data_IF_859941286778
#
_entry.id   IF_859941286778
#
_cell.length_a   1.000
_cell.length_b   1.000
_cell.length_c   1.000
_cell.angle_alpha   90.00
_cell.angle_beta   90.00
_cell.angle_gamma   90.00
#
_symmetry.space_group_name_H-M   'P 1'
#
loop_
_entity.id
_entity.type
_entity.pdbx_description
1 polymer ?
#
# COMPACT_ATOMS: atom_id res chain seq x y z
N UNK A 1 -70.45 -22.79 -2.21
CA UNK A 1 -70.72 -23.50 -1.74
C UNK A 1 -69.95 -23.29 -0.47
N UNK A 2 -70.43 -22.79 0.43
CA UNK A 2 -69.89 -22.67 1.88
C UNK A 2 -68.39 -22.82 2.69
N UNK A 3 -68.06 -21.50 2.76
CA UNK A 3 -68.39 -20.80 4.46
C UNK A 3 -68.07 -21.72 5.67
N UNK A 4 -67.16 -21.61 6.22
CA UNK A 4 -67.02 -21.34 7.51
C UNK A 4 -65.72 -20.69 8.35
N UNK A 5 -66.16 -19.44 9.41
CA UNK A 5 -64.76 -18.81 10.16
C UNK A 5 -64.93 -19.73 11.31
N UNK A 6 -64.01 -19.40 12.45
CA UNK A 6 -63.77 -19.16 13.41
C UNK A 6 -62.60 -19.10 14.06
N UNK A 7 -61.83 -17.78 14.84
CA UNK A 7 -62.61 -17.33 15.57
C UNK A 7 -61.65 -17.27 16.52
N UNK A 8 -60.91 -16.11 17.65
CA UNK A 8 -60.56 -15.77 18.96
C UNK A 8 -59.77 -16.59 19.36
N UNK A 9 -58.64 -16.07 20.42
CA UNK A 9 -58.68 -15.12 20.84
C UNK A 9 -57.02 -14.77 21.47
N UNK A 10 -56.48 -13.87 21.92
CA UNK A 10 -55.67 -12.68 22.76
C UNK A 10 -55.17 -13.45 23.89
N UNK A 11 -53.99 -13.16 24.36
CA UNK A 11 -53.43 -13.14 25.37
C UNK A 11 -51.88 -12.03 25.51
N UNK A 12 -52.37 -10.98 26.08
CA UNK A 12 -51.58 -9.95 26.03
C UNK A 12 -50.78 -10.21 27.40
N UNK A 13 -49.58 -9.76 27.56
CA UNK A 13 -48.91 -9.54 29.03
C UNK A 13 -47.85 -8.41 28.57
N UNK A 14 -47.89 -7.24 29.29
CA UNK A 14 -47.52 -6.42 29.21
C UNK A 14 -46.49 -6.13 30.53
N UNK A 15 -45.13 -6.28 30.34
CA UNK A 15 -44.11 -5.94 31.29
C UNK A 15 -43.81 -4.38 31.50
N UNK A 16 -44.06 -3.79 32.09
CA UNK A 16 -43.74 -1.94 32.64
C UNK A 16 -42.40 -2.37 33.35
N UNK A 17 -41.58 -1.83 32.95
CA UNK A 17 -40.44 -1.76 33.74
C UNK A 17 -39.96 -0.19 33.93
N UNK A 18 -40.23 -0.09 35.24
CA UNK A 18 -40.61 1.65 35.76
C UNK A 18 -38.86 2.12 35.41
N UNK A 19 -38.35 2.92 34.78
CA UNK A 19 -36.74 3.70 35.60
C UNK A 19 -36.91 5.04 36.36
N UNK A 20 -36.62 4.62 37.37
CA UNK A 20 -36.85 5.91 38.43
C UNK A 20 -35.40 7.04 38.06
N UNK A 21 -35.81 8.19 37.37
CA UNK A 21 -34.80 9.43 36.97
C UNK A 21 -34.90 10.07 38.66
N UNK A 22 -33.27 9.88 38.64
CA UNK A 22 -32.80 9.97 40.44
C UNK A 22 -32.26 11.47 40.04
N UNK A 23 -33.12 12.71 40.53
CA UNK A 23 -32.01 14.07 40.44
C UNK A 23 -31.12 14.12 41.51
N UNK A 24 -29.91 14.36 41.47
CA UNK A 24 -29.27 14.92 42.21
C UNK A 24 -28.58 16.14 41.99
N UNK A 25 -29.48 17.59 42.91
CA UNK A 25 -29.02 18.91 42.43
C UNK A 25 -27.49 18.96 43.68
N UNK A 26 -26.42 19.14 43.26
CA UNK A 26 -24.98 19.77 44.00
C UNK A 26 -24.79 21.39 43.35
N UNK A 27 -25.38 21.87 44.24
CA UNK A 27 -24.77 23.57 44.09
C UNK A 27 -23.30 23.41 44.73
N UNK A 28 -22.54 23.91 43.79
CA UNK A 28 -21.48 24.57 44.41
C UNK A 28 -20.39 25.04 43.53
N UNK A 29 -19.95 26.21 43.71
CA UNK A 29 -19.41 27.01 42.76
C UNK A 29 -17.74 27.13 43.12
N UNK A 30 -17.36 27.13 41.25
CA UNK A 30 -15.67 27.45 42.21
C UNK A 30 -15.07 27.40 40.33
N UNK A 31 -14.89 28.54 39.66
CA UNK A 31 -14.13 29.15 38.65
C UNK A 31 -12.95 28.26 37.94
N UNK A 32 -13.02 27.33 37.07
CA UNK A 32 -11.90 26.76 36.44
C UNK A 32 -11.47 26.88 35.14
N UNK A 33 -10.95 27.86 34.44
CA UNK A 33 -10.79 27.83 33.10
C UNK A 33 -10.57 26.74 32.31
N UNK A 34 -10.82 26.17 31.52
CA UNK A 34 -10.82 24.79 31.00
C UNK A 34 -9.75 24.40 30.24
N UNK A 35 -8.59 23.50 30.98
CA UNK A 35 -7.63 23.55 30.75
C UNK A 35 -7.69 22.57 28.91
N UNK A 36 -7.02 22.76 28.70
CA UNK A 36 -6.79 22.37 26.80
C UNK A 36 -6.71 20.46 27.33
N UNK A 37 -7.90 20.34 27.06
CA UNK A 37 -7.52 18.28 26.54
C UNK A 37 -5.98 17.96 25.70
N UNK A 38 -4.78 17.49 26.13
CA UNK A 38 -3.90 16.70 25.89
C UNK A 38 -4.34 15.68 25.29
N UNK A 39 -5.09 15.47 24.52
CA UNK A 39 -5.27 14.00 23.58
C UNK A 39 -4.30 13.21 23.91
N UNK A 40 -3.28 12.36 24.35
CA UNK A 40 -2.55 11.25 24.84
C UNK A 40 -3.73 10.30 24.31
N UNK A 41 -4.18 10.46 23.63
CA UNK A 41 -4.64 8.82 22.85
C UNK A 41 -3.62 8.23 22.14
N UNK A 42 -2.80 7.28 23.13
CA UNK A 42 -2.52 5.85 22.68
C UNK A 42 -3.92 5.28 22.36
N UNK A 43 -3.45 4.41 20.96
CA UNK A 43 -4.88 3.64 20.11
C UNK A 43 -4.51 2.17 21.00
N UNK A 44 -5.14 1.29 21.39
CA UNK A 44 -4.94 0.29 22.07
C UNK A 44 -4.87 -0.53 21.15
N UNK A 45 -3.32 -0.98 20.71
CA UNK A 45 -3.01 -1.99 19.99
C UNK A 45 -2.27 -1.74 18.61
N UNK A 46 -1.91 -0.22 18.57
CA UNK A 46 -1.14 -0.04 17.27
C UNK A 46 0.41 -0.47 17.65
N UNK A 47 1.12 -1.20 16.43
CA UNK A 47 2.63 -1.48 16.46
C UNK A 47 3.40 -0.24 16.10
N UNK A 48 4.47 -0.67 17.16
CA UNK A 48 5.70 0.40 17.06
C UNK A 48 6.21 0.10 15.89
N UNK A 49 6.80 1.31 14.74
CA UNK A 49 7.74 1.27 14.04
C UNK A 49 6.87 2.57 13.01
N UNK A 50 7.52 2.78 11.83
CA UNK A 50 7.27 3.82 10.60
C UNK A 50 6.58 3.44 9.70
N UNK A 51 5.74 4.31 9.28
CA UNK A 51 5.07 3.76 7.63
C UNK A 51 5.77 5.07 6.54
N UNK A 52 5.71 4.83 5.65
CA UNK A 52 6.44 5.55 4.83
C UNK A 52 5.37 5.66 3.63
N UNK A 53 5.26 6.93 2.98
CA UNK A 53 4.18 7.32 1.47
C UNK A 53 5.03 7.97 0.82
N UNK A 54 4.78 7.54 -0.17
CA UNK A 54 5.39 7.88 -1.46
C UNK A 54 4.15 9.24 -2.13
N UNK A 55 4.37 10.65 -1.98
CA UNK A 55 3.49 11.71 -2.21
C UNK A 55 3.68 11.95 -3.95
N UNK A 56 3.19 11.71 -4.94
CA UNK A 56 3.66 11.93 -6.28
C UNK A 56 3.68 13.24 -6.64
N UNK A 57 2.50 13.68 -5.99
CA UNK A 57 1.96 15.29 -6.41
C UNK A 57 2.83 16.53 -5.78
N UNK A 58 3.21 15.93 -4.98
CA UNK A 58 4.16 17.03 -3.84
C UNK A 58 5.93 16.71 -3.66
N UNK A 59 6.39 16.06 -4.69
CA UNK A 59 7.74 15.04 -5.22
C UNK A 59 8.08 15.41 -3.90
N UNK A 60 7.72 14.04 -2.69
CA UNK A 60 8.19 13.74 -1.56
C UNK A 60 8.05 12.68 -0.73
N UNK A 61 8.37 12.68 0.07
CA UNK A 61 8.37 11.12 1.16
C UNK A 61 7.73 11.42 2.50
N UNK A 62 6.78 11.24 2.85
CA UNK A 62 6.30 11.12 4.14
C UNK A 62 6.85 9.91 4.90
N UNK A 63 7.21 10.02 6.29
CA UNK A 63 7.44 9.14 7.61
C UNK A 63 6.75 9.81 8.49
N UNK A 64 5.50 8.31 9.13
CA UNK A 64 4.45 8.78 10.27
C UNK A 64 4.90 7.43 10.85
N UNK A 65 4.83 8.46 12.49
CA UNK A 65 4.62 7.43 13.43
C UNK A 65 3.26 6.26 13.82
N UNK A 66 3.60 4.94 13.51
CA UNK A 66 2.63 4.10 13.06
C UNK A 66 1.99 4.07 14.92
N UNK A 67 2.66 4.32 15.85
CA UNK A 67 1.99 3.82 17.47
C UNK A 67 1.31 5.39 17.33
N UNK A 68 1.30 6.21 16.66
CA UNK A 68 0.67 7.52 17.42
C UNK A 68 -0.46 8.06 15.93
N UNK A 69 0.04 7.73 14.54
CA UNK A 69 -0.87 8.19 13.51
C UNK A 69 -0.50 9.66 13.01
N UNK A 70 1.10 10.10 13.38
CA UNK A 70 1.72 11.15 13.85
C UNK A 70 2.94 11.52 12.47
N UNK A 71 2.42 12.44 11.96
CA UNK A 71 3.47 12.65 10.86
C UNK A 71 4.58 13.18 11.45
N UNK A 72 5.97 12.47 11.10
CA UNK A 72 7.18 12.61 11.88
C UNK A 72 8.13 13.48 10.52
N UNK A 73 7.89 13.47 9.62
CA UNK A 73 9.05 14.63 8.69
C UNK A 73 8.73 13.83 7.11
N UNK A 74 8.75 15.57 6.51
CA UNK A 74 8.91 14.81 5.07
C UNK A 74 9.85 15.16 4.52
N UNK A 75 10.69 14.45 3.54
CA UNK A 75 11.60 14.16 2.66
C UNK A 75 11.00 15.18 1.17
N UNK A 76 11.95 15.99 0.65
CA UNK A 76 12.02 16.50 -0.46
C UNK A 76 12.83 15.82 -1.40
N UNK A 77 12.38 16.15 -2.61
CA UNK A 77 14.37 16.00 -3.57
C UNK A 77 13.92 14.83 -4.51
N UNK A 78 12.84 14.13 -4.06
CA UNK A 78 12.45 12.96 -5.78
C UNK A 78 11.20 13.69 -6.23
N UNK A 79 11.54 13.44 -7.59
CA UNK A 79 10.64 14.02 -8.43
C UNK A 79 10.01 13.00 -8.90
N UNK A 80 7.99 13.12 -8.50
CA UNK A 80 7.49 12.08 -9.15
C UNK A 80 7.55 10.81 -7.86
N UNK A 81 7.66 10.55 -7.25
CA UNK A 81 7.99 9.26 -6.38
C UNK A 81 6.83 8.66 -6.64
N UNK A 82 6.32 7.60 -7.49
CA UNK A 82 4.93 6.60 -7.77
C UNK A 82 5.15 5.65 -6.60
N UNK A 83 6.71 4.69 -6.23
CA UNK A 83 6.02 3.81 -4.99
C UNK A 83 7.47 3.98 -4.07
N UNK A 84 7.41 3.11 -3.31
CA UNK A 84 8.65 3.44 -2.29
C UNK A 84 8.53 1.56 -1.78
N UNK A 85 9.31 1.25 -1.27
CA UNK A 85 9.61 0.13 -0.09
C UNK A 85 10.67 -0.01 0.94
N UNK A 86 10.24 -0.33 1.75
CA UNK A 86 11.19 -0.43 2.85
C UNK A 86 12.13 -1.94 2.79
N UNK A 87 13.30 -1.91 2.82
CA UNK A 87 14.43 -2.94 3.02
C UNK A 87 13.75 -3.88 4.19
N UNK A 88 13.90 -5.28 4.35
CA UNK A 88 13.42 -6.19 5.35
C UNK A 88 13.46 -6.47 6.51
N UNK A 89 14.87 -5.52 6.50
CA UNK A 89 15.78 -4.89 7.74
C UNK A 89 15.53 -3.97 8.46
N UNK A 90 14.53 -2.83 7.68
CA UNK A 90 13.92 -2.02 7.90
C UNK A 90 14.98 -1.00 8.13
N UNK A 91 16.43 -0.97 7.56
CA UNK A 91 17.09 0.43 7.19
C UNK A 91 17.04 1.30 6.19
N UNK A 92 16.43 0.37 5.18
CA UNK A 92 16.43 1.60 4.10
C UNK A 92 14.90 1.86 3.12
N UNK A 93 14.78 2.48 2.63
CA UNK A 93 13.77 2.73 1.77
C UNK A 93 14.16 3.39 0.48
N UNK A 94 13.91 2.07 0.08
CA UNK A 94 14.01 2.66 -2.11
C UNK A 94 12.33 3.27 -2.46
N UNK A 95 13.21 4.25 -2.86
CA UNK A 95 11.86 5.09 -3.75
C UNK A 95 12.21 4.65 -5.42
N UNK A 96 11.39 5.13 -6.27
CA UNK A 96 11.72 5.63 -7.44
C UNK A 96 11.28 7.22 -7.97
N UNK A 97 12.57 7.70 -8.21
CA UNK A 97 11.93 9.02 -9.31
C UNK A 97 11.50 9.02 -10.52
N UNK A 98 10.44 9.16 -10.91
CA UNK A 98 9.59 8.88 -12.19
C UNK A 98 10.20 9.73 -13.15
N UNK A 99 10.28 11.18 -12.73
CA UNK A 99 10.72 11.88 -13.69
C UNK A 99 12.24 11.74 -14.22
N UNK A 100 13.35 11.49 -13.08
CA UNK A 100 14.52 11.32 -13.60
C UNK A 100 14.69 10.16 -13.58
N UNK A 101 13.85 8.81 -14.16
CA UNK A 101 14.63 7.31 -14.48
C UNK A 101 15.02 6.99 -13.36
N UNK A 102 15.37 7.04 -12.05
CA UNK A 102 16.03 6.84 -10.74
C UNK A 102 15.35 6.04 -9.99
N UNK A 103 16.18 5.12 -8.91
CA UNK A 103 15.97 4.69 -7.74
C UNK A 103 16.79 5.17 -6.88
N UNK A 104 16.03 5.56 -5.63
CA UNK A 104 16.71 6.32 -4.69
C UNK A 104 16.49 5.50 -3.08
N UNK A 105 17.83 5.67 -2.86
CA UNK A 105 18.24 5.27 -1.29
C UNK A 105 18.13 5.82 -0.30
N UNK A 106 17.15 6.14 0.56
CA UNK A 106 16.99 6.64 1.90
C UNK A 106 17.27 5.84 2.98
N UNK A 107 17.96 6.53 4.31
CA UNK A 107 17.85 6.22 5.79
C UNK A 107 17.28 5.97 6.44
N UNK A 108 16.66 5.08 6.59
CA UNK A 108 15.14 5.12 7.54
C UNK A 108 14.72 5.34 8.73
N UNK A 109 15.81 5.80 9.22
CA UNK A 109 16.29 6.43 11.21
C UNK A 109 16.62 7.84 10.39
N UNK A 110 17.54 7.96 10.09
CA UNK A 110 18.62 9.36 9.75
C UNK A 110 17.67 10.11 8.42
N UNK A 111 17.21 9.39 7.70
CA UNK A 111 16.28 10.34 6.62
C UNK A 111 17.61 10.90 5.43
N UNK A 112 18.90 10.31 5.36
CA UNK A 112 19.95 10.66 4.44
C UNK A 112 19.42 9.94 3.33
N UNK A 113 19.96 10.56 2.78
CA UNK A 113 20.16 10.05 1.05
C UNK A 113 21.07 9.47 0.88
N UNK A 114 21.74 8.25 0.40
CA UNK A 114 22.47 7.05 0.03
C UNK A 114 23.00 6.84 -1.17
N UNK A 115 22.40 7.34 -2.14
CA UNK A 115 22.47 7.01 -3.66
C UNK A 115 21.39 6.98 -4.27
N UNK A 116 21.69 7.05 -5.53
CA UNK A 116 20.80 6.58 -7.06
C UNK A 116 21.30 6.02 -7.63
N UNK A 117 20.43 5.22 -8.13
CA UNK A 117 20.96 4.21 -9.40
C UNK A 117 19.63 4.65 -10.58
N UNK A 118 20.55 4.69 -11.90
CA UNK A 118 20.08 4.64 -13.22
C UNK A 118 18.69 3.64 -13.53
N UNK A 119 17.80 3.86 -13.81
CA UNK A 119 16.84 2.63 -14.04
C UNK A 119 16.45 2.57 -15.79
N UNK A 120 15.08 1.84 -16.63
CA UNK A 120 14.37 2.13 -17.62
C UNK A 120 13.72 3.54 -17.30
N UNK A 121 12.97 4.04 -18.43
CA UNK A 121 11.67 5.08 -18.20
C UNK A 121 10.94 4.30 -17.66
N UNK A 122 9.91 5.94 -16.80
CA UNK A 122 8.58 5.93 -16.25
C UNK A 122 9.03 4.58 -15.17
N UNK A 123 9.58 4.52 -14.07
CA UNK A 123 10.11 3.66 -13.22
C UNK A 123 8.65 3.80 -12.70
N UNK A 124 7.72 2.60 -12.38
CA UNK A 124 6.78 2.71 -11.37
C UNK A 124 6.55 2.28 -9.62
N UNK A 125 7.42 1.18 -9.62
CA UNK A 125 7.27 0.34 -8.38
C UNK A 125 8.78 0.29 -8.36
N UNK A 126 9.33 -0.19 -6.80
CA UNK A 126 10.84 -0.79 -6.52
C UNK A 126 10.23 -1.70 -5.32
N UNK A 127 11.32 -2.88 -5.37
CA UNK A 127 10.97 -3.93 -4.83
C UNK A 127 11.75 -4.43 -4.09
N UNK A 128 12.37 -4.44 -2.74
CA UNK A 128 13.70 -5.54 -2.30
C UNK A 128 13.14 -6.87 -2.30
N UNK A 129 13.81 -7.73 -2.46
CA UNK A 129 13.96 -9.36 -2.87
C UNK A 129 14.26 -9.50 -0.77
N UNK A 130 13.22 -10.65 -0.44
CA UNK A 130 13.70 -10.59 0.74
C UNK A 130 14.82 -11.21 1.64
N UNK A 131 16.03 -11.32 0.91
CA UNK A 131 16.78 -11.76 1.49
C UNK A 131 18.18 -9.91 1.35
N UNK A 132 17.81 -8.76 0.67
CA UNK A 132 18.32 -7.87 0.91
C UNK A 132 18.94 -7.43 0.20
N UNK A 133 19.37 -8.18 -0.79
CA UNK A 133 20.04 -8.04 -1.57
C UNK A 133 20.12 -7.82 -3.50
N UNK A 134 19.02 -7.72 -3.57
CA UNK A 134 18.40 -7.12 -5.36
C UNK A 134 17.47 -6.16 -4.75
N UNK A 135 17.42 -5.12 -5.16
CA UNK A 135 16.25 -3.96 -5.84
C UNK A 135 15.68 -4.66 -7.22
N UNK A 136 14.51 -4.48 -7.22
CA UNK A 136 13.93 -4.45 -8.70
C UNK A 136 12.84 -3.07 -8.92
N UNK A 137 13.10 -2.50 -9.98
CA UNK A 137 12.26 -1.33 -10.42
C UNK A 137 11.77 -2.15 -11.64
N UNK A 138 10.04 -2.05 -11.87
CA UNK A 138 9.11 -1.94 -13.40
C UNK A 138 9.16 -0.62 -13.63
N UNK A 139 9.82 -0.44 -15.41
CA UNK A 139 10.04 0.82 -16.12
C UNK A 139 8.70 0.56 -17.35
N UNK A 140 7.80 1.13 -17.20
CA UNK A 140 6.52 1.23 -18.05
C UNK A 140 6.34 1.30 -19.37
N UNK A 141 7.42 2.56 -19.80
CA UNK A 141 7.44 3.37 -21.03
C UNK A 141 8.72 1.91 -21.82
N UNK A 142 9.60 1.36 -21.02
CA UNK A 142 10.62 0.58 -21.66
C UNK A 142 9.95 -1.04 -21.80
N UNK A 143 8.82 -1.36 -20.95
CA UNK A 143 8.16 -3.12 -20.80
C UNK A 143 9.88 -3.27 -20.45
N UNK A 144 10.39 -3.04 -19.52
CA UNK A 144 11.48 -3.67 -18.96
C UNK A 144 11.28 -4.07 -16.99
N UNK A 145 12.13 -4.74 -16.88
CA UNK A 145 12.36 -4.89 -14.93
C UNK A 145 14.24 -4.44 -14.82
N UNK A 146 14.75 -3.44 -14.11
CA UNK A 146 15.73 -2.83 -13.72
C UNK A 146 16.19 -4.13 -12.66
N UNK A 147 17.62 -4.72 -12.72
CA UNK A 147 18.08 -4.99 -11.25
C UNK A 147 18.86 -4.42 -10.70
N UNK A 148 19.07 -4.18 -9.34
CA UNK A 148 20.24 -3.67 -9.07
C UNK A 148 20.35 -4.07 -7.88
N UNK A 149 22.09 -4.64 -7.71
CA UNK A 149 22.88 -4.83 -6.69
C UNK A 149 22.87 -4.15 -5.49
N UNK A 150 22.57 -4.53 -4.13
CA UNK A 150 21.80 -3.52 -3.05
C UNK A 150 23.72 -2.87 -2.73
N UNK A 151 24.35 -3.97 -2.92
CA UNK A 151 25.76 -3.76 -1.95
C UNK A 151 26.88 -2.75 -2.74
N UNK A 152 26.42 -2.76 -4.12
CA UNK A 152 27.20 -2.17 -5.19
C UNK A 152 26.63 -0.69 -5.67
N UNK A 153 25.53 -0.80 -5.64
CA UNK A 153 24.37 0.48 -5.86
C UNK A 153 24.67 0.55 -7.39
N UNK A 154 24.56 -0.56 -7.95
CA UNK A 154 24.46 -0.77 -9.54
C UNK A 154 24.04 -1.47 -10.16
N UNK A 155 23.25 -1.25 -11.41
CA UNK A 155 22.45 -2.11 -12.01
C UNK A 155 22.99 -3.42 -12.35
N UNK A 156 22.33 -4.50 -12.34
CA UNK A 156 22.83 -5.81 -12.91
C UNK A 156 22.54 -6.22 -13.77
N UNK A 157 20.97 -6.00 -14.42
CA UNK A 157 20.44 -6.74 -15.28
C UNK A 157 19.17 -5.60 -15.66
N UNK A 158 18.88 -6.18 -17.39
CA UNK A 158 17.63 -4.83 -17.51
C UNK A 158 16.85 -6.36 -18.17
N UNK A 159 15.80 -6.27 -17.79
CA UNK A 159 14.85 -8.17 -17.98
C UNK A 159 13.47 -7.42 -19.10
N UNK A 160 13.79 -8.00 -20.03
CA UNK A 160 12.11 -7.81 -20.89
C UNK A 160 11.20 -8.01 -19.98
N UNK A 161 10.20 -8.14 -20.00
CA UNK A 161 8.45 -8.70 -19.67
C UNK A 161 7.27 -8.10 -20.45
N UNK A 162 6.21 -7.94 -19.81
CA UNK A 162 5.36 -7.77 -20.89
C UNK A 162 4.82 -5.96 -20.94
N UNK A 163 3.85 -5.70 -22.03
CA UNK A 163 3.51 -4.39 -22.00
C UNK A 163 2.95 -3.25 -20.73
N UNK A 164 4.06 -2.14 -20.63
CA UNK A 164 4.18 -1.44 -19.22
C UNK A 164 3.29 -2.28 -18.05
N UNK A 165 4.82 -2.78 -17.34
CA UNK A 165 5.03 -3.98 -16.37
C UNK A 165 5.16 -2.16 -14.91
N UNK A 166 3.85 -2.45 -14.04
CA UNK A 166 3.67 -1.71 -12.55
C UNK A 166 4.25 -1.99 -11.81
N UNK A 167 3.09 -2.82 -11.16
CA UNK A 167 3.17 -3.78 -9.57
C UNK A 167 3.74 -4.90 -10.27
N UNK A 168 4.87 -5.22 -8.87
CA UNK A 168 5.81 -6.44 -9.15
C UNK A 168 5.74 -6.89 -7.38
N UNK A 169 6.07 -7.85 -7.23
CA UNK A 169 6.18 -8.73 -6.02
C UNK A 169 7.05 -10.03 -6.04
N UNK A 170 7.88 -9.98 -4.77
CA UNK A 170 9.04 -11.43 -4.73
C UNK A 170 7.92 -12.55 -3.89
N UNK A 171 8.19 -13.47 -4.29
CA UNK A 171 7.40 -14.76 -3.51
C UNK A 171 8.38 -14.71 -2.13
N UNK A 172 7.96 -15.24 -1.16
CA UNK A 172 8.11 -15.39 -0.11
C UNK A 172 9.37 -16.33 0.08
N UNK A 173 9.96 -16.94 -0.82
CA UNK A 173 10.90 -17.45 -1.24
C UNK A 173 12.28 -17.14 -1.60
N UNK A 174 11.82 -15.28 -2.25
CA UNK A 174 12.67 -14.71 -2.90
C UNK A 174 13.38 -15.39 -4.50
N UNK A 175 12.40 -17.02 -4.63
CA UNK A 175 13.15 -17.37 -6.16
C UNK A 175 12.05 -16.35 -7.37
N UNK A 176 11.35 -16.06 -6.99
CA UNK A 176 10.47 -15.55 -8.15
C UNK A 176 10.23 -14.45 -7.56
N UNK A 177 9.78 -13.45 -9.06
CA UNK A 177 9.37 -12.02 -9.21
C UNK A 177 7.92 -12.33 -10.33
N UNK A 178 7.10 -11.51 -9.58
CA UNK A 178 5.67 -11.92 -10.17
C UNK A 178 5.71 -10.42 -10.91
N UNK A 179 5.24 -9.64 -12.06
CA UNK A 179 5.29 -9.19 -12.55
C UNK A 179 4.12 -8.30 -13.19
N UNK A 180 3.25 -8.02 -12.99
CA UNK A 180 1.86 -7.57 -13.52
C UNK A 180 2.08 -6.25 -14.47
N UNK A 181 1.82 -6.92 -16.10
CA UNK A 181 1.86 -6.09 -17.09
C UNK A 181 0.51 -5.22 -17.67
N UNK A 182 0.01 -3.86 -16.77
CA UNK A 182 -0.74 -2.98 -17.20
C UNK A 182 -1.47 -2.28 -18.37
N UNK A 183 -1.00 -2.64 -19.50
CA UNK A 183 -1.23 -2.36 -20.78
C UNK A 183 -1.59 -3.91 -21.34
N UNK A 184 -1.56 -4.81 -20.76
CA UNK A 184 -1.84 -6.15 -20.88
C UNK A 184 -2.88 -7.47 -20.23
N UNK A 185 -2.72 -8.58 -20.59
CA UNK A 185 -3.31 -9.77 -19.61
C UNK A 185 -3.08 -10.58 -18.97
N UNK A 186 -1.10 -10.26 -18.92
CA UNK A 186 -0.46 -11.21 -18.63
C UNK A 186 0.12 -10.67 -16.91
N UNK A 187 0.93 -11.53 -15.68
CA UNK A 187 1.93 -11.54 -14.99
C UNK A 187 2.69 -12.08 -15.50
N UNK A 188 3.98 -11.59 -15.81
CA UNK A 188 5.23 -11.79 -16.21
C UNK A 188 5.94 -12.47 -14.78
N UNK A 189 6.52 -14.11 -14.74
CA UNK A 189 7.62 -14.53 -13.95
C UNK A 189 8.98 -14.31 -14.15
N UNK A 190 9.33 -13.65 -13.32
CA UNK A 190 11.28 -13.68 -13.30
C UNK A 190 11.80 -14.79 -12.42
N UNK A 191 12.89 -15.47 -12.92
CA UNK A 191 14.09 -16.29 -11.54
C UNK A 191 14.83 -15.22 -11.26
N UNK A 192 14.34 -15.45 -9.81
CA UNK A 192 15.73 -13.83 -9.49
C UNK A 192 17.11 -14.38 -9.78
N UNK A 193 17.66 -15.95 -9.48
CA UNK A 193 18.76 -16.58 -9.64
C UNK A 193 19.83 -15.94 -10.72
N UNK A 194 18.69 -16.14 -11.74
CA UNK A 194 19.31 -15.68 -13.06
C UNK A 194 18.47 -14.11 -13.71
N UNK A 195 17.90 -13.62 -13.13
CA UNK A 195 17.64 -12.33 -13.24
C UNK A 195 16.37 -12.64 -14.47
N UNK A 196 16.29 -13.14 -15.25
CA UNK A 196 15.65 -13.93 -16.61
C UNK A 196 13.85 -14.34 -16.31
N UNK A 197 13.05 -13.58 -17.14
CA UNK A 197 11.69 -13.80 -17.51
C UNK A 197 11.77 -15.44 -17.55
N UNK A 198 10.72 -15.80 -17.06
CA UNK A 198 10.42 -17.34 -17.54
C UNK A 198 9.40 -18.32 -17.90
N UNK A 199 8.45 -17.16 -17.67
CA UNK A 199 6.88 -17.70 -17.92
C UNK A 199 5.82 -15.91 -18.15
N UNK A 200 4.94 -16.01 -18.63
CA UNK A 200 3.96 -15.12 -18.47
C UNK A 200 2.89 -15.89 -18.05
N UNK A 201 1.58 -15.48 -16.98
CA UNK A 201 0.48 -15.82 -16.70
C UNK A 201 -0.84 -15.09 -17.36
N UNK A 202 -1.80 -15.75 -18.07
CA UNK A 202 -2.67 -15.13 -18.78
C UNK A 202 -3.47 -15.30 -17.34
N UNK A 203 -3.92 -13.98 -16.71
CA UNK A 203 -5.01 -13.28 -15.86
C UNK A 203 -6.10 -12.78 -16.01
N UNK A 204 -6.19 -11.92 -16.74
CA UNK A 204 -6.86 -11.40 -17.36
C UNK A 204 -7.12 -9.68 -17.34
N UNK A 205 -7.68 -8.36 -17.96
CA UNK A 205 -7.38 -7.66 -18.48
C UNK A 205 -6.77 -6.58 -17.13
N UNK A 206 -5.82 -5.48 -17.58
CA UNK A 206 -5.46 -4.47 -16.96
C UNK A 206 -4.35 -5.33 -15.67
N UNK A 207 -3.45 -6.16 -15.42
CA UNK A 207 -3.72 -6.79 -13.67
C UNK A 207 -2.20 -5.20 -14.05
N UNK A 208 -2.91 -4.88 -12.15
CA UNK A 208 -1.66 -3.78 -11.93
C UNK A 208 -0.57 -4.26 -11.02
N UNK A 209 -1.29 -4.61 -9.89
CA UNK A 209 -0.46 -5.04 -8.89
C UNK A 209 -0.29 -6.79 -8.78
N UNK A 210 0.73 -7.48 -7.94
CA UNK A 210 0.88 -8.62 -7.13
C UNK A 210 1.06 -8.66 -5.95
N UNK A 211 0.58 -9.53 -5.09
CA UNK A 211 1.11 -9.70 -3.71
C UNK A 211 0.97 -10.97 -3.70
N UNK A 212 2.04 -11.71 -2.52
CA UNK A 212 1.70 -13.42 -1.95
C UNK A 212 0.69 -13.67 -0.75
N UNK A 213 0.56 -14.81 -1.09
CA UNK A 213 -0.22 -15.90 0.65
C UNK A 213 1.12 -15.57 0.95
N UNK A 214 1.45 -15.52 2.78
CA UNK A 214 2.68 -15.50 3.18
C UNK A 214 3.25 -17.23 3.19
N UNK A 215 2.19 -18.24 3.20
CA UNK A 215 2.63 -19.58 2.81
C UNK A 215 3.30 -20.13 1.21
N UNK A 216 3.42 -18.60 0.33
CA UNK A 216 3.60 -18.84 -0.94
C UNK A 216 2.80 -19.48 -2.04
N UNK A 217 1.90 -20.24 -1.51
CA UNK A 217 1.20 -20.96 -2.34
C UNK A 217 0.40 -20.01 -3.42
N UNK A 218 -0.09 -19.44 -2.87
CA UNK A 218 -1.07 -18.05 -3.90
C UNK A 218 -0.12 -17.23 -4.11
N UNK A 219 -0.62 -16.53 -5.13
CA UNK A 219 -0.38 -14.81 -5.61
C UNK A 219 -1.51 -14.66 -6.43
N UNK A 220 -2.03 -13.21 -6.15
CA UNK A 220 -2.98 -12.38 -6.32
C UNK A 220 -2.92 -11.47 -7.19
N UNK A 221 -3.56 -11.32 -8.03
CA UNK A 221 -3.39 -9.69 -9.17
C UNK A 221 -4.50 -8.77 -9.09
N UNK A 222 -4.04 -7.72 -8.70
CA UNK A 222 -5.56 -6.99 -9.46
C UNK A 222 -5.53 -7.01 -10.95
N UNK A 223 -7.07 -6.93 -11.09
CA UNK A 223 -7.61 -6.53 -12.85
C UNK A 223 -8.56 -5.41 -12.71
N UNK A 224 -7.29 -4.13 -13.15
CA UNK A 224 -8.42 -2.91 -13.38
C UNK A 224 -9.29 -2.85 -14.27
N UNK A 225 -8.94 -3.45 -15.59
CA UNK A 225 -9.83 -3.68 -16.30
C UNK A 225 -11.44 -4.56 -16.61
N UNK A 226 -11.16 -5.23 -15.52
CA UNK A 226 -11.94 -6.35 -14.89
C UNK A 226 -13.00 -5.58 -13.81
N UNK A 227 -12.67 -5.05 -12.89
CA UNK A 227 -13.04 -5.02 -11.80
C UNK A 227 -12.85 -6.16 -10.48
N UNK A 228 -11.95 -6.77 -10.82
CA UNK A 228 -11.75 -8.10 -10.45
C UNK A 228 -10.57 -8.01 -9.47
N UNK A 229 -10.17 -9.64 -8.55
CA UNK A 229 -8.61 -10.01 -8.18
C UNK A 229 -8.49 -11.51 -8.75
N UNK A 230 -7.56 -11.55 -9.26
CA UNK A 230 -6.91 -12.82 -9.75
C UNK A 230 -6.42 -13.77 -8.49
N UNK A 231 -6.55 -15.14 -8.63
CA UNK A 231 -5.84 -15.91 -7.60
C UNK A 231 -5.16 -17.08 -8.73
N UNK A 232 -3.85 -17.51 -8.21
CA UNK A 232 -2.89 -17.77 -8.88
C UNK A 232 -1.92 -19.04 -8.48
N UNK A 233 -2.20 -19.74 -8.68
CA UNK A 233 -1.20 -21.52 -7.73
C UNK A 233 0.39 -21.29 -7.90
N UNK A 234 0.86 -20.97 -7.39
CA UNK A 234 2.11 -20.47 -7.99
C UNK A 234 3.14 -21.70 -8.17
N UNK A 235 2.89 -23.06 -7.41
CA UNK A 235 3.33 -24.25 -7.82
C UNK A 235 2.84 -24.83 -9.52
N UNK A 236 1.66 -24.61 -10.05
CA UNK A 236 1.25 -25.07 -11.36
C UNK A 236 1.45 -23.58 -11.99
N UNK A 237 1.79 -22.79 -11.88
CA UNK A 237 2.00 -21.37 -12.75
C UNK A 237 0.33 -20.92 -13.53
N UNK A 238 -1.05 -21.00 -12.71
CA UNK A 238 -1.89 -21.46 -13.05
C UNK A 238 -3.33 -20.67 -12.27
N UNK A 239 -4.15 -19.51 -12.95
CA UNK A 239 -4.74 -19.23 -12.73
C UNK A 239 -6.14 -19.52 -12.18
N UNK A 240 -6.48 -20.12 -10.89
CA UNK A 240 -7.11 -20.36 -10.26
C UNK A 240 -9.18 -20.35 -9.79
N UNK A 241 -8.97 -18.84 -10.30
CA UNK A 241 -9.96 -17.97 -9.83
C UNK A 241 -10.04 -16.42 -10.00
N UNK A 242 -11.00 -15.97 -10.23
CA UNK A 242 -11.16 -14.67 -9.78
C UNK A 242 -12.31 -14.19 -8.91
N UNK A 243 -12.64 -13.00 -8.09
CA UNK A 243 -13.16 -12.38 -7.19
C UNK A 243 -13.66 -11.01 -7.86
N UNK A 244 -15.13 -10.51 -7.84
CA UNK A 244 -15.32 -9.32 -8.26
C UNK A 244 -14.76 -8.45 -6.94
N UNK A 245 -14.50 -7.34 -6.95
CA UNK A 245 -14.06 -6.12 -5.86
C UNK A 245 -14.48 -4.79 -6.49
N UNK A 246 -14.40 -3.96 -6.34
CA UNK A 246 -14.90 -2.20 -6.39
C UNK A 246 -14.15 -2.22 -7.58
N UNK A 247 -14.40 -0.72 -8.29
CA UNK A 247 -13.92 -0.05 -9.21
C UNK A 247 -12.65 0.17 -9.53
N UNK A 248 -11.60 -0.10 -10.13
CA UNK A 248 -10.78 0.24 -10.67
C UNK A 248 -9.71 -0.30 -9.98
N UNK A 249 -9.40 -1.55 -9.33
CA UNK A 249 -8.71 -2.23 -8.57
C UNK A 249 -7.29 -2.17 -8.79
N UNK A 250 -6.70 -1.42 -7.61
CA UNK A 250 -5.19 -0.94 -8.06
C UNK A 250 -4.10 -1.73 -7.49
N UNK A 251 -3.88 -1.53 -5.85
CA UNK A 251 -2.91 -2.40 -4.86
C UNK A 251 -3.58 -3.56 -4.66
N UNK A 252 -2.91 -4.48 -4.39
CA UNK A 252 -3.46 -5.50 -3.56
C UNK A 252 -2.38 -6.04 -2.14
N UNK A 253 -2.57 -6.49 -0.58
CA UNK A 253 -1.93 -6.68 -0.16
C UNK A 253 -2.51 -8.13 0.60
N UNK A 254 -2.20 -8.97 0.87
CA UNK A 254 -2.01 -10.05 2.23
C UNK A 254 -1.76 -9.82 3.50
N UNK A 255 -2.65 -9.88 4.63
CA UNK A 255 -2.43 -9.94 5.54
C UNK A 255 -1.46 -10.67 6.48
N UNK A 256 -0.57 -10.45 6.85
CA UNK A 256 0.56 -11.18 7.63
C UNK A 256 0.22 -12.25 7.94
N UNK A 257 -1.03 -12.72 9.03
CA UNK A 257 -1.87 -13.97 9.01
C UNK A 257 -2.35 -14.87 8.08
N UNK A 258 -2.23 -14.29 6.62
CA UNK A 258 -2.69 -14.66 5.55
C UNK A 258 -3.98 -14.83 5.16
N UNK A 259 -5.18 -14.49 6.31
CA UNK A 259 -6.22 -14.04 6.71
C UNK A 259 -7.59 -13.46 5.49
N UNK A 260 -6.51 -12.29 4.73
CA UNK A 260 -7.26 -11.03 4.57
C UNK A 260 -6.32 -10.75 3.39
N UNK A 261 -6.99 -10.75 2.07
CA UNK A 261 -6.23 -10.22 0.99
C UNK A 261 -7.39 -8.79 1.04
N UNK A 262 -6.12 -7.21 0.30
CA UNK A 262 -7.15 -6.27 0.63
C UNK A 262 -6.85 -5.92 -0.43
N UNK A 263 -7.89 -4.75 -0.99
CA UNK A 263 -8.19 -4.74 -2.77
C UNK A 263 -8.15 -3.05 -2.57
N UNK A 264 -7.32 -2.35 -3.25
CA UNK A 264 -7.66 -1.18 -3.01
C UNK A 264 -8.37 -0.56 -4.18
N UNK A 265 -9.33 0.03 -4.29
CA UNK A 265 -10.72 0.14 -5.22
C UNK A 265 -10.49 1.72 -5.42
N UNK A 266 -9.60 2.61 -6.53
CA UNK A 266 -9.01 3.93 -7.15
C UNK A 266 -9.98 4.82 -7.85
N UNK A 267 -10.57 3.32 -8.69
CA UNK A 267 -11.81 4.96 -9.79
C UNK A 267 -10.80 5.37 -10.29
N UNK A 268 -11.46 6.02 -10.97
CA UNK A 268 -10.51 7.63 -12.01
C UNK A 268 -10.33 9.04 -11.38
N UNK A 269 -9.49 9.64 -11.36
CA UNK A 269 -9.49 10.63 -11.16
C UNK A 269 -11.08 11.61 -11.32
N UNK A 270 -11.78 11.41 -12.02
CA UNK A 270 -13.39 12.15 -12.66
C UNK A 270 -14.24 11.25 -12.18
N UNK A 271 -14.05 10.52 -11.71
CA UNK A 271 -14.76 9.36 -10.96
C UNK A 271 -14.22 8.46 -9.52
N UNK A 272 -13.91 8.92 -8.90
CA UNK A 272 -12.44 8.34 -7.31
C UNK A 272 -13.59 6.91 -6.80
N UNK A 273 -13.17 5.74 -7.06
CA UNK A 273 -13.62 4.95 -5.85
C UNK A 273 -13.42 5.17 -4.60
N UNK A 274 -13.70 5.00 -3.15
CA UNK A 274 -13.67 5.26 -2.09
C UNK A 274 -13.64 4.35 -1.13
N UNK A 275 -13.08 2.87 -1.62
CA UNK A 275 -13.24 1.63 -1.03
C UNK A 275 -11.89 1.16 -1.26
N UNK A 276 -12.21 0.20 -0.02
CA UNK A 276 -11.18 -1.22 0.14
C UNK A 276 -12.31 -2.19 0.10
N UNK A 277 -11.63 -3.29 -0.85
CA UNK A 277 -12.73 -4.51 -0.20
C UNK A 277 -11.77 -5.24 0.26
N UNK A 278 -11.91 -5.91 1.21
CA UNK A 278 -11.63 -7.00 2.38
C UNK A 278 -12.34 -8.27 1.36
N UNK A 279 -10.82 -9.39 1.03
CA UNK A 279 -11.97 -10.54 0.68
C UNK A 279 -10.68 -11.94 1.23
N UNK A 280 -11.69 -12.72 1.61
CA UNK A 280 -11.31 -13.44 3.03
C UNK A 280 -10.56 -14.09 1.39
N UNK A 281 -9.19 -15.14 2.19
CA UNK A 281 -7.91 -16.17 1.39
C UNK A 281 -8.51 -17.61 1.22
N UNK A 282 -9.51 -17.76 2.27
CA UNK A 282 -9.95 -19.25 2.05
C UNK A 282 -10.48 -19.58 1.04
N UNK A 283 -11.88 -18.52 1.69
CA UNK A 283 -13.11 -18.58 0.65
C UNK A 283 -13.03 -18.48 -0.97
N UNK A 284 -12.19 -17.22 -0.82
CA UNK A 284 -11.70 -16.11 -2.23
C UNK A 284 -12.91 -15.67 -2.35
N UNK A 285 -13.77 -14.82 -1.01
CA UNK A 285 -14.82 -14.36 -1.44
C UNK A 285 -14.49 -12.50 -0.69
N UNK A 286 -15.31 -11.35 -1.53
CA UNK A 286 -15.19 -10.25 -0.65
C UNK A 286 -16.10 -10.34 0.77
N UNK A 287 -15.56 -10.47 1.57
CA UNK A 287 -16.72 -10.60 2.96
C UNK A 287 -16.68 -9.10 3.43
N UNK A 288 -16.33 -7.34 3.33
CA UNK A 288 -16.35 -6.66 3.53
C UNK A 288 -15.96 -5.56 2.42
N UNK A 289 -16.85 -4.48 2.41
CA UNK A 289 -15.90 -3.47 1.47
C UNK A 289 -16.21 -2.19 2.48
N UNK A 290 -15.23 -1.50 3.00
CA UNK A 290 -15.38 -0.10 3.72
C UNK A 290 -14.38 0.89 2.66
N UNK A 291 -15.04 2.19 3.13
CA UNK A 291 -15.15 3.68 2.87
C UNK A 291 -13.89 3.83 3.16
N UNK A 292 -12.68 3.90 2.81
CA UNK A 292 -11.61 4.82 3.22
C UNK A 292 -10.95 6.19 2.56
N UNK A 293 -11.54 6.90 1.95
CA UNK A 293 -11.22 8.13 1.16
C UNK A 293 -11.32 8.39 -0.75
N UNK A 294 -11.40 9.08 -0.70
CA UNK A 294 -11.41 9.53 -2.44
C UNK A 294 -9.86 8.96 -2.96
N UNK A 295 -10.28 7.86 -4.35
CA UNK A 295 -9.07 7.12 -4.73
C UNK A 295 -8.00 6.43 -4.05
N UNK A 296 -8.70 5.21 -3.33
CA UNK A 296 -7.96 4.09 -2.36
C UNK A 296 -6.70 3.73 -3.10
N UNK A 297 -5.18 3.84 -3.22
CA UNK A 297 -4.57 3.22 -3.95
C UNK A 297 -3.19 2.34 -3.10
N UNK A 298 -2.08 3.01 -2.25
CA UNK A 298 -1.60 1.99 -2.08
C UNK A 298 -2.26 1.49 -0.40
N UNK A 299 -1.78 0.15 0.06
CA UNK A 299 -2.48 -0.51 1.25
C UNK A 299 -0.62 -1.00 1.06
N UNK A 300 -0.75 -0.90 3.08
CA UNK A 300 0.14 -1.80 3.53
C UNK A 300 -0.28 -2.06 4.85
N UNK A 301 -0.43 -3.79 5.35
CA UNK A 301 -0.86 -4.21 6.84
C UNK A 301 0.69 -4.14 7.79
N UNK A 302 0.10 -3.32 8.89
CA UNK A 302 1.50 -3.94 10.13
C UNK A 302 1.52 -5.51 10.27
N UNK A 303 3.25 -5.18 10.62
CA UNK A 303 2.92 -7.03 11.30
C UNK A 303 2.19 -7.73 12.69
N UNK A 304 1.26 -7.43 13.32
CA UNK A 304 0.21 -7.78 13.77
C UNK A 304 -0.65 -8.50 13.21
N UNK A 305 -1.51 -7.94 12.09
CA UNK A 305 -2.41 -8.07 10.82
C UNK A 305 -3.76 -7.35 11.55
N UNK A 306 -3.60 -6.41 12.05
CA UNK A 306 -4.63 -5.98 13.15
C UNK A 306 -4.53 -4.29 12.17
N UNK A 307 -3.67 -3.59 11.94
CA UNK A 307 -4.03 -2.01 10.99
C UNK A 307 -3.43 -2.10 9.45
N UNK A 308 -4.56 -1.97 8.79
CA UNK A 308 -3.81 -1.20 7.33
C UNK A 308 -3.56 -0.12 7.45
N UNK A 309 -2.84 0.58 6.11
CA UNK A 309 -2.78 1.67 6.02
C UNK A 309 -2.97 2.37 4.56
N UNK A 310 -3.70 2.71 4.33
CA UNK A 310 -4.37 3.27 3.10
C UNK A 310 -4.07 4.37 1.87
N UNK A 311 -3.30 5.05 1.23
CA UNK A 311 -2.79 5.70 0.81
C UNK A 311 -4.87 6.39 -0.27
N UNK A 312 -5.03 7.56 -0.36
CA UNK A 312 -6.10 7.85 -0.59
C UNK A 312 -5.24 8.87 -1.63
N UNK A 313 -4.87 8.57 -3.33
CA UNK A 313 -4.51 9.78 -4.14
C UNK A 313 -5.03 11.13 -4.57
N UNK A 314 -6.50 10.78 -4.51
CA UNK A 314 -7.04 12.31 -4.45
C UNK A 314 -7.24 12.87 -3.60
N UNK A 315 -7.38 12.15 -2.18
CA UNK A 315 -7.60 12.91 -0.90
C UNK A 315 -6.51 13.67 0.07
N UNK A 316 -5.25 13.39 -0.85
CA UNK A 316 -4.43 13.78 0.26
C UNK A 316 -3.82 13.05 1.28
N UNK A 317 -4.94 11.94 1.85
CA UNK A 317 -4.78 11.22 3.33
C UNK A 317 -3.79 10.19 3.07
N UNK A 318 -3.91 9.31 4.30
CA UNK A 318 -3.90 7.82 4.84
C UNK A 318 -4.91 7.35 5.63
N UNK A 319 -5.79 6.71 5.55
CA UNK A 319 -6.67 6.29 6.14
C UNK A 319 -6.20 4.89 7.34
N UNK A 320 -6.21 4.78 8.22
CA UNK A 320 -5.96 4.10 8.91
C UNK A 320 -7.03 2.81 9.63
N UNK A 321 -7.15 1.69 8.72
CA UNK A 321 -8.11 0.57 9.00
C UNK A 321 -7.65 -0.18 9.97
N UNK A 322 -8.51 -0.58 11.16
CA UNK A 322 -8.58 -1.55 11.80
C UNK A 322 -9.10 -2.61 10.86
N UNK A 323 -8.49 -4.15 11.36
CA UNK A 323 -8.88 -4.91 10.27
C UNK A 323 -9.99 -6.20 11.14
N UNK A 324 -9.95 -5.70 12.44
CA UNK A 324 -10.88 -6.61 13.69
C UNK A 324 -12.51 -5.53 13.57
N UNK A 325 -12.37 -5.00 13.39
CA UNK A 325 -13.37 -3.87 13.36
C UNK A 325 -14.04 -3.53 12.30
N UNK A 326 -13.12 -3.83 11.29
CA UNK A 326 -13.29 -3.16 9.56
C UNK A 326 -13.90 -1.51 9.27
N UNK A 327 -13.14 -0.76 10.56
CA UNK A 327 -13.33 0.52 10.34
C UNK A 327 -12.03 1.39 10.42
N UNK A 328 -12.48 2.69 9.89
CA UNK A 328 -11.48 3.30 9.65
C UNK A 328 -11.18 4.15 11.06
N UNK A 329 -9.90 4.24 11.59
CA UNK A 329 -9.97 4.32 13.23
C UNK A 329 -9.19 5.95 13.32
N UNK A 330 -8.47 6.08 11.98
CA UNK A 330 -7.99 7.68 12.14
C UNK A 330 -7.67 7.65 10.43
N UNK A 331 -7.17 9.31 10.53
CA UNK A 331 -6.96 9.79 9.01
C UNK A 331 -5.55 10.50 9.28
N UNK A 332 -4.47 10.71 8.64
CA UNK A 332 -3.70 11.59 8.80
C UNK A 332 -3.03 11.90 7.43
N UNK A 333 -2.82 13.24 7.21
CA UNK A 333 -2.99 14.07 5.79
C UNK A 333 -1.35 14.26 5.41
N UNK A 334 -1.14 13.80 4.36
CA UNK A 334 0.20 13.74 3.40
C UNK A 334 0.51 14.47 2.86
N UNK A 335 1.54 14.49 1.73
CA UNK A 335 1.49 15.22 0.47
C UNK A 335 0.58 14.92 -0.39
N UNK A 336 0.71 15.56 -1.86
CA UNK A 336 -0.47 15.45 -2.98
C UNK A 336 -0.17 14.42 -3.78
N UNK A 337 -1.39 13.62 -3.87
CA UNK A 337 -1.31 12.29 -4.70
C UNK A 337 -0.55 10.98 -3.80
N UNK A 338 -0.92 11.30 -2.76
CA UNK A 338 0.19 10.06 -1.92
C UNK A 338 -0.22 8.15 -2.56
N UNK A 339 0.60 7.60 -3.21
CA UNK A 339 0.63 6.68 -4.18
C UNK A 339 1.62 5.30 -3.51
N UNK A 340 2.20 4.94 -3.29
CA UNK A 340 3.04 3.85 -2.50
C UNK A 340 3.53 3.94 -1.03
N UNK A 341 3.47 2.96 0.00
CA UNK A 341 3.16 2.90 0.69
C UNK A 341 3.67 1.78 1.46
N UNK A 342 4.89 2.04 2.32
CA UNK A 342 5.60 0.75 3.13
C UNK A 342 5.71 0.73 4.54
N UNK A 343 5.72 -0.35 5.35
CA UNK A 343 6.00 -0.65 6.67
C UNK A 343 6.99 -1.31 7.07
N UNK A 344 7.60 0.19 7.98
CA UNK A 344 8.98 -0.54 8.78
C UNK A 344 8.94 -0.64 9.74
N UNK A 345 9.55 -1.95 10.61
CA UNK A 345 9.66 -1.77 11.81
C UNK A 345 10.72 -1.24 12.77
N UNK A 346 11.37 -0.55 12.47
CA UNK A 346 12.13 0.44 12.50
C UNK A 346 11.51 1.85 12.98
N UNK A 347 11.26 2.26 14.20
CA UNK A 347 11.14 3.45 14.64
C UNK A 347 12.49 4.50 14.15
N UNK A 348 11.60 5.25 13.02
CA UNK A 348 12.41 6.66 12.98
C UNK A 348 12.58 7.60 13.83
N UNK A 349 13.58 8.16 13.86
CA UNK A 349 14.13 9.14 14.68
C UNK A 349 13.11 10.27 14.93
N UNK A 350 12.66 10.45 16.13
CA UNK A 350 11.76 11.19 16.19
C UNK A 350 12.16 13.17 15.94
N UNK A 351 12.21 13.28 15.50
CA UNK A 351 12.89 15.25 15.27
C UNK A 351 11.45 15.61 15.07
N UNK A 352 11.64 16.87 15.49
CA UNK A 352 10.11 17.62 15.47
C UNK A 352 9.86 17.55 14.38
N UNK A 353 8.46 17.91 14.02
CA UNK A 353 8.26 18.03 12.05
C UNK A 353 8.73 18.59 10.89
N UNK A 354 9.49 17.75 10.60
CA UNK A 354 10.46 18.84 9.48
C UNK A 354 10.25 18.79 8.15
N UNK A 355 10.39 19.40 7.39
CA UNK A 355 10.72 19.25 6.06
C UNK A 355 11.77 18.94 5.61
N UNK A 356 12.98 17.94 5.06
CA UNK A 356 14.33 17.80 4.36
C UNK A 356 14.08 17.68 3.66
N UNK A 357 15.09 18.22 3.01
CA UNK A 357 15.61 18.45 1.38
C UNK A 357 16.55 17.05 1.13
N UNK A 358 16.67 16.30 0.52
CA UNK A 358 17.09 15.33 0.40
C UNK A 358 18.48 15.73 -0.75
N UNK A 359 19.70 15.57 -0.25
CA UNK A 359 20.95 16.12 -2.05
C UNK A 359 20.28 14.57 -2.08
N UNK A 360 20.31 14.68 -3.54
CA UNK A 360 20.42 13.18 -4.16
C UNK A 360 21.98 13.96 -4.74
N UNK A 361 22.77 12.52 -4.75
CA UNK A 361 24.32 12.54 -5.80
C UNK A 361 23.45 11.94 -7.40
N UNK A 362 23.29 12.91 -7.76
CA UNK A 362 23.01 12.15 -9.23
C UNK A 362 24.68 12.55 -10.07
N UNK A 363 24.49 11.08 -10.85
CA UNK A 363 25.97 10.69 -11.21
C UNK A 363 26.17 12.01 -12.83
N UNK A 364 27.17 12.57 -12.45
CA UNK A 364 27.46 14.07 -12.97
C UNK A 364 28.47 13.15 -14.15
N UNK A 365 28.40 11.99 -14.41
CA UNK A 365 28.92 11.74 -15.67
C UNK A 365 28.36 11.65 -17.19
N UNK A 366 27.09 12.23 -17.48
CA UNK A 366 26.05 12.69 -18.47
C UNK A 366 26.56 14.08 -19.20
N UNK A 367 26.78 14.87 -17.95
CA UNK A 367 27.27 16.36 -18.43
C UNK A 367 28.22 16.82 -19.06
N UNK A 368 29.23 16.07 -19.24
CA UNK A 368 30.21 16.64 -20.60
C UNK A 368 30.60 15.77 -21.65
N UNK A 369 29.57 15.76 -22.40
CA UNK A 369 29.76 15.09 -24.18
C UNK A 369 28.86 16.12 -25.14
N UNK A 370 28.68 17.36 -24.61
CA UNK A 370 28.16 18.08 -25.31
C UNK A 370 28.33 19.42 -25.30
N UNK A 371 29.84 19.84 -25.28
CA UNK A 371 30.56 21.02 -25.32
C UNK A 371 31.88 20.57 -26.28
N UNK A 372 31.95 20.85 -27.15
CA UNK A 372 33.14 20.81 -28.41
C UNK A 372 32.92 19.94 -29.68
N UNK A 373 32.18 20.84 -30.67
CA UNK A 373 31.72 20.73 -31.82
C UNK A 373 32.17 22.23 -32.05
N UNK A 374 33.09 22.99 -32.25
CA UNK A 374 32.85 24.45 -32.89
C UNK A 374 32.87 24.00 -34.41
#
# INVERSE_FOLDING_TARGET
MSKRTLGLAAGGVAVAATVAIGIVIATGGGGGEPRPATAEGRHDGMVEGTVWVANEGSASLTAIDAARNEVLTTLTGIEAPHNLQVSPDGKSVWAVSGHDSMAVMVDAAGFAAHGTVPTGKEPAHVIVTPDGRTVYTTNGADDTVTAIDVATMKQVATIPVGAYPHGMRPSPDGKWLYVANAKGTTVSVIETAKNKRVADLEVGKAPVQVAFSPDGRFAYSSLNGENAVAKIDVAKWKLVGKAAVGVGPIQVYVSPDGRYLLVANQGTEERPSTTVSIVDTATFTVVRTVETGQGAHGVVIDPSSRHAYITNIYGGDVAVLDLVEQEVVARIHVGEKPNGISFSIVVASALPPATIELSLPYDDEGATEQMDMG
#
